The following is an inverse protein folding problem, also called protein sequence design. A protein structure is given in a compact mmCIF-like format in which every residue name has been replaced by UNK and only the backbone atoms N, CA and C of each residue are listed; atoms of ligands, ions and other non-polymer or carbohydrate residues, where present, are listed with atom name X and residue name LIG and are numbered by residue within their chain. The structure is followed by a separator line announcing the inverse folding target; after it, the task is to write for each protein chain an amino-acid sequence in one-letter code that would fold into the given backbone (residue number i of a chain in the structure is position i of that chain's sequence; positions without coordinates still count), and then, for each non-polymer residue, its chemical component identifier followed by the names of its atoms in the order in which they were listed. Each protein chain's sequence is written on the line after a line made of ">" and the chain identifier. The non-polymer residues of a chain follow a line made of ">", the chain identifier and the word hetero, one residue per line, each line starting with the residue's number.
data_IF_620262668130
#
_entry.id   IF_620262668130
#
_cell.length_a   1.000
_cell.length_b   1.000
_cell.length_c   1.000
_cell.angle_alpha   90.00
_cell.angle_beta   90.00
_cell.angle_gamma   90.00
#
_symmetry.space_group_name_H-M   'P 1'
#
loop_
_entity.id
_entity.type
_entity.pdbx_description
1 polymer ?
#
# COMPACT_ATOMS: atom_id res chain seq x y z
N UNK A 1 -4.16 16.64 2.93
CA UNK A 1 -3.07 16.88 3.36
C UNK A 1 -2.74 16.25 4.49
N UNK A 2 -1.38 15.76 4.64
CA UNK A 2 -0.60 14.66 5.59
C UNK A 2 -0.61 15.46 6.50
N UNK A 3 -1.07 14.81 7.37
CA UNK A 3 -1.14 15.65 9.05
C UNK A 3 0.11 14.67 9.33
N UNK A 4 1.51 15.39 9.50
CA UNK A 4 3.12 15.01 9.77
C UNK A 4 2.36 15.12 11.52
N UNK A 5 2.83 13.32 11.50
CA UNK A 5 2.62 12.84 13.06
C UNK A 5 3.57 13.22 13.85
N UNK A 6 3.33 13.87 14.74
CA UNK A 6 4.14 14.34 15.91
C UNK A 6 4.50 13.40 17.32
N UNK A 7 5.66 13.13 16.87
CA UNK A 7 6.27 12.12 17.60
C UNK A 7 6.79 12.51 18.90
N UNK A 8 6.01 13.07 19.94
CA UNK A 8 6.79 13.69 20.62
C UNK A 8 6.84 12.62 22.50
N UNK A 9 6.42 11.98 22.40
CA UNK A 9 6.49 11.24 23.23
C UNK A 9 7.28 10.97 23.76
N UNK A 10 8.59 9.58 23.00
CA UNK A 10 9.70 9.43 23.42
C UNK A 10 10.81 10.82 23.62
N UNK A 11 10.70 11.64 22.89
CA UNK A 11 11.77 13.07 23.25
C UNK A 11 11.00 13.31 24.89
N UNK A 12 10.05 13.64 25.23
CA UNK A 12 9.51 13.75 26.57
C UNK A 12 9.61 12.53 27.18
N UNK A 13 10.24 11.55 27.09
CA UNK A 13 10.63 10.51 28.27
C UNK A 13 11.82 10.55 28.46
N UNK A 14 12.71 11.18 27.41
CA UNK A 14 14.39 11.09 27.77
C UNK A 14 14.16 12.14 28.02
N UNK A 15 13.49 13.27 28.10
CA UNK A 15 13.63 14.74 29.01
C UNK A 15 13.69 14.81 30.30
N UNK A 16 12.28 13.68 30.73
CA UNK A 16 12.18 13.66 32.19
C UNK A 16 13.33 12.73 32.88
N UNK A 17 13.52 11.41 32.38
CA UNK A 17 14.47 10.67 32.31
C UNK A 17 15.95 11.31 33.16
N UNK A 18 16.56 12.08 31.87
CA UNK A 18 17.41 13.34 32.52
C UNK A 18 17.54 13.86 33.27
N UNK A 19 15.97 15.20 33.78
CA UNK A 19 15.54 15.68 34.52
C UNK A 19 15.68 15.02 35.64
N UNK A 20 15.41 13.85 36.23
CA UNK A 20 15.04 13.10 37.18
C UNK A 20 16.64 13.25 37.62
N UNK A 21 17.45 12.52 36.97
CA UNK A 21 18.73 12.20 37.34
C UNK A 21 19.61 13.31 37.58
N UNK A 22 19.73 14.22 37.08
CA UNK A 22 19.61 15.31 37.20
C UNK A 22 19.71 16.23 38.87
N UNK A 23 18.37 15.82 39.15
CA UNK A 23 17.80 16.38 39.90
C UNK A 23 17.87 15.79 41.61
N UNK A 24 18.11 14.19 41.01
CA UNK A 24 18.65 13.17 42.01
C UNK A 24 19.93 13.21 42.56
N UNK A 25 20.98 13.59 41.44
CA UNK A 25 22.31 13.69 42.14
C UNK A 25 22.67 15.06 42.76
N UNK A 26 21.51 16.02 42.36
CA UNK A 26 21.99 17.93 42.51
C UNK A 26 21.86 17.44 44.05
N UNK A 27 20.66 16.79 44.58
CA UNK A 27 20.10 16.75 45.94
C UNK A 27 20.78 16.14 47.12
N UNK A 28 21.18 15.15 45.96
CA UNK A 28 21.77 13.80 47.22
C UNK A 28 23.43 14.17 47.32
N UNK A 29 24.09 14.47 46.26
CA UNK A 29 25.48 14.86 46.26
C UNK A 29 25.65 16.66 46.68
N UNK A 30 25.11 17.15 47.12
CA UNK A 30 25.04 18.59 47.63
C UNK A 30 26.63 18.68 48.32
N UNK A 31 27.25 19.43 48.28
CA UNK A 31 28.97 19.97 48.91
C UNK A 31 28.63 19.65 50.38
N UNK A 32 27.49 20.56 50.90
CA UNK A 32 27.00 20.96 52.63
C UNK A 32 26.69 19.41 52.79
N UNK A 33 25.63 18.45 52.13
CA UNK A 33 25.62 17.27 52.51
C UNK A 33 27.06 16.53 52.83
N UNK A 34 27.62 16.27 51.75
CA UNK A 34 28.86 15.69 51.56
C UNK A 34 29.78 16.12 53.14
N UNK A 35 29.94 17.43 53.48
CA UNK A 35 30.57 17.75 54.67
C UNK A 35 30.24 17.52 55.69
N UNK A 36 28.41 17.38 55.48
CA UNK A 36 27.53 16.82 57.44
C UNK A 36 28.34 15.12 57.25
N UNK A 37 28.35 14.71 56.49
CA UNK A 37 28.57 13.04 56.46
C UNK A 37 30.35 12.69 56.78
N UNK A 38 30.81 14.12 56.35
CA UNK A 38 32.75 13.78 56.55
C UNK A 38 32.99 15.13 56.74
N UNK A 39 32.63 15.40 58.17
CA UNK A 39 33.15 17.04 58.96
C UNK A 39 34.51 16.76 59.08
N UNK A 40 35.47 15.57 59.58
CA UNK A 40 36.83 15.77 59.81
C UNK A 40 37.49 16.47 58.62
N UNK A 41 37.09 15.81 57.36
CA UNK A 41 37.78 15.68 56.14
C UNK A 41 38.03 17.29 55.81
N UNK A 42 36.62 17.40 55.90
CA UNK A 42 35.70 18.69 55.47
C UNK A 42 36.56 19.79 56.24
N UNK A 43 37.08 19.86 57.30
CA UNK A 43 38.00 20.68 58.21
C UNK A 43 39.70 20.82 57.81
N UNK A 44 39.60 20.35 56.64
CA UNK A 44 41.53 20.45 56.33
C UNK A 44 40.97 20.91 55.03
N UNK A 45 41.74 22.53 54.54
CA UNK A 45 41.92 22.45 53.01
C UNK A 45 41.98 21.54 51.86
N UNK A 46 43.45 20.63 52.11
CA UNK A 46 43.59 19.43 51.15
C UNK A 46 42.51 18.55 51.26
N UNK A 47 41.91 18.10 52.93
CA UNK A 47 40.57 17.32 52.47
C UNK A 47 39.01 17.84 51.44
N UNK A 48 38.89 18.80 51.80
CA UNK A 48 37.98 19.83 51.04
C UNK A 48 38.44 19.44 49.70
N UNK A 49 39.33 20.32 49.06
CA UNK A 49 39.72 20.04 47.59
C UNK A 49 39.72 18.22 47.24
N UNK A 50 40.06 17.44 48.22
CA UNK A 50 40.29 15.75 47.71
C UNK A 50 38.48 15.67 47.20
N UNK A 51 37.58 16.49 48.61
CA UNK A 51 36.15 15.88 48.33
C UNK A 51 35.50 16.40 47.37
N UNK A 52 35.61 17.56 46.69
CA UNK A 52 35.46 18.11 45.75
C UNK A 52 36.06 17.23 44.19
N UNK A 53 37.41 16.87 44.07
CA UNK A 53 37.44 15.82 43.34
C UNK A 53 36.78 14.62 43.07
N UNK A 54 37.15 14.19 44.29
CA UNK A 54 35.92 12.72 44.41
C UNK A 54 34.39 13.16 44.59
N UNK A 55 33.29 13.98 44.65
CA UNK A 55 32.14 14.61 44.37
C UNK A 55 32.15 14.72 42.48
N UNK A 56 33.03 15.22 42.20
CA UNK A 56 32.87 15.26 40.93
C UNK A 56 33.24 14.40 39.71
N UNK A 57 34.22 13.04 40.03
CA UNK A 57 33.85 12.18 39.80
C UNK A 57 32.63 10.95 39.89
N UNK A 58 32.24 11.44 41.02
CA UNK A 58 30.69 10.28 41.07
C UNK A 58 29.84 11.13 40.35
N UNK A 59 30.06 12.45 40.37
CA UNK A 59 28.75 12.70 39.22
C UNK A 59 28.89 12.27 37.90
N UNK A 60 30.22 12.79 37.56
CA UNK A 60 30.34 12.17 36.24
C UNK A 60 30.21 10.92 35.80
N UNK A 61 30.69 9.78 37.13
CA UNK A 61 30.84 8.63 36.78
C UNK A 61 29.15 8.23 36.79
N UNK A 62 28.14 8.54 37.59
CA UNK A 62 27.09 8.57 37.58
C UNK A 62 25.96 8.62 36.20
N UNK A 63 26.20 9.82 36.17
CA UNK A 63 25.09 10.66 35.07
C UNK A 63 25.54 9.78 33.52
N UNK A 64 26.97 9.58 33.56
CA UNK A 64 27.45 9.17 32.41
C UNK A 64 27.05 7.38 32.00
N UNK A 65 27.67 6.98 33.02
CA UNK A 65 26.54 5.40 33.31
C UNK A 65 25.41 5.37 33.28
N UNK A 66 24.27 5.88 34.03
CA UNK A 66 22.97 6.10 34.29
C UNK A 66 22.48 6.76 32.85
N UNK A 67 23.03 7.23 32.11
CA UNK A 67 22.46 7.83 30.46
C UNK A 67 22.57 6.41 29.89
N UNK A 68 23.96 6.07 29.49
CA UNK A 68 23.78 4.95 28.49
C UNK A 68 23.49 3.86 28.96
N UNK A 69 22.60 3.27 30.60
CA UNK A 69 22.05 2.34 30.71
C UNK A 69 20.54 2.45 30.12
N UNK A 70 20.33 3.85 30.19
CA UNK A 70 19.11 4.17 29.91
C UNK A 70 18.77 4.27 28.04
N UNK A 71 20.19 4.46 27.17
CA UNK A 71 19.56 4.18 25.88
C UNK A 71 19.87 2.76 26.30
N UNK A 72 20.51 2.02 26.34
CA UNK A 72 20.79 0.45 26.33
C UNK A 72 18.97 -0.28 26.73
N UNK A 73 18.01 -0.19 27.83
CA UNK A 73 16.87 -0.05 28.02
C UNK A 73 16.20 0.17 26.74
N UNK A 74 16.40 1.29 26.20
CA UNK A 74 15.40 1.55 25.37
C UNK A 74 15.59 0.96 23.81
N UNK A 75 16.81 0.91 23.72
CA UNK A 75 16.93 0.06 22.67
C UNK A 75 16.41 -1.35 23.12
N UNK A 76 16.76 -2.20 23.66
CA UNK A 76 16.57 -4.05 24.18
C UNK A 76 14.68 -3.64 23.60
N UNK A 77 14.21 -2.64 24.67
CA UNK A 77 12.87 -2.74 24.55
C UNK A 77 11.85 -2.19 23.58
N UNK A 78 12.63 -1.39 22.45
CA UNK A 78 12.27 -0.67 21.56
C UNK A 78 11.50 0.21 21.58
N UNK A 79 11.32 0.96 22.30
CA UNK A 79 10.95 1.80 23.24
C UNK A 79 10.00 3.12 22.64
N UNK A 80 11.32 3.68 21.57
CA UNK A 80 11.29 4.34 20.30
C UNK A 80 10.15 4.63 19.49
N UNK A 81 10.36 3.51 18.82
CA UNK A 81 9.15 2.68 17.85
C UNK A 81 7.54 2.38 18.82
N UNK A 82 7.65 2.16 19.74
CA UNK A 82 6.29 1.57 20.64
C UNK A 82 5.67 2.90 20.61
N UNK A 83 6.40 3.98 21.27
CA UNK A 83 6.48 5.73 21.64
C UNK A 83 5.64 6.22 19.86
N UNK A 84 6.17 5.97 19.17
CA UNK A 84 5.95 6.59 17.92
C UNK A 84 4.70 6.03 17.20
N UNK A 85 4.36 5.07 17.38
CA UNK A 85 3.08 4.11 16.83
C UNK A 85 2.44 4.29 17.88
N UNK A 86 2.35 4.54 18.95
CA UNK A 86 1.04 5.11 19.46
C UNK A 86 0.84 6.52 19.88
N UNK A 87 1.56 7.59 19.40
CA UNK A 87 1.13 8.95 18.71
C UNK A 87 0.82 8.87 17.73
N UNK A 88 1.11 7.81 16.38
CA UNK A 88 -0.06 7.34 15.51
C UNK A 88 -1.00 6.88 15.73
N UNK A 89 -0.94 5.72 16.67
CA UNK A 89 -2.54 5.51 16.81
C UNK A 89 -3.33 6.62 17.63
N UNK A 90 -3.09 7.38 18.18
CA UNK A 90 -3.81 8.43 18.90
C UNK A 90 -4.58 9.43 17.65
N UNK A 91 -3.34 9.68 16.86
CA UNK A 91 -3.89 11.12 16.44
C UNK A 91 -4.59 10.45 15.34
N UNK A 92 -4.59 9.36 14.74
CA UNK A 92 -5.62 8.52 13.97
C UNK A 92 -7.16 8.24 15.07
N UNK A 93 -6.94 8.20 16.24
CA UNK A 93 -8.24 7.89 17.00
C UNK A 93 -9.03 9.51 16.90
N UNK A 94 -8.08 10.41 17.33
CA UNK A 94 -8.39 11.86 17.48
C UNK A 94 -9.12 12.35 15.92
N UNK A 95 -8.70 11.82 14.78
CA UNK A 95 -9.13 12.34 13.62
C UNK A 95 -9.82 11.31 13.26
N UNK A 96 -10.61 10.74 13.36
CA UNK A 96 -11.73 9.77 13.28
C UNK A 96 -12.52 10.02 14.06
N UNK A 97 -12.43 10.96 15.29
CA UNK A 97 -13.05 11.13 16.54
C UNK A 97 -13.93 12.46 15.83
N UNK A 98 -13.19 13.30 15.35
CA UNK A 98 -13.27 14.23 14.32
C UNK A 98 -14.70 14.04 13.27
N UNK A 99 -13.79 13.23 12.56
CA UNK A 99 -14.61 13.18 11.51
C UNK A 99 -16.42 12.28 11.81
N UNK A 100 -16.88 11.87 13.41
CA UNK A 100 -17.92 11.47 14.10
C UNK A 100 -18.06 9.40 13.48
N UNK A 101 -16.90 9.17 13.41
CA UNK A 101 -16.66 7.85 12.59
C UNK A 101 -15.91 6.97 13.91
N UNK A 102 -16.02 7.80 15.56
CA UNK A 102 -15.89 7.08 16.28
C UNK A 102 -16.71 5.63 16.74
N UNK A 103 -16.35 4.55 16.33
CA UNK A 103 -17.07 3.00 17.03
C UNK A 103 -15.81 2.37 18.39
N UNK A 104 -16.66 2.48 18.93
CA UNK A 104 -16.20 2.04 20.36
C UNK A 104 -16.01 0.20 20.31
N UNK A 105 -14.62 0.53 20.39
CA UNK A 105 -13.72 -1.03 20.17
C UNK A 105 -13.80 -1.35 20.99
N UNK A 106 -14.38 -2.95 21.54
CA UNK A 106 -14.44 -3.62 22.62
C UNK A 106 -13.43 -4.50 22.43
N UNK A 107 -11.98 -4.48 23.22
CA UNK A 107 -11.23 -5.36 22.75
C UNK A 107 -11.35 -6.33 23.36
N UNK A 108 -11.83 -6.46 24.70
CA UNK A 108 -11.92 -7.83 25.55
C UNK A 108 -13.21 -8.30 24.92
N UNK A 109 -14.03 -7.95 24.38
CA UNK A 109 -14.83 -8.76 23.75
C UNK A 109 -14.97 -9.72 22.53
N UNK A 110 -13.83 -9.09 21.76
CA UNK A 110 -13.70 -10.24 20.46
C UNK A 110 -13.05 -10.92 20.53
N UNK A 111 -13.47 -12.33 20.21
CA UNK A 111 -13.21 -13.31 19.76
C UNK A 111 -11.58 -13.78 18.94
N UNK A 112 -10.42 -14.67 19.78
CA UNK A 112 -9.81 -15.22 18.46
C UNK A 112 -9.88 -15.23 17.14
N UNK A 113 -11.51 -15.97 16.32
CA UNK A 113 -11.99 -16.19 15.40
C UNK A 113 -12.03 -14.85 14.84
N UNK A 114 -13.09 -14.02 15.16
CA UNK A 114 -13.49 -12.43 14.80
C UNK A 114 -11.67 -11.44 14.62
N UNK A 115 -10.89 -11.69 15.57
CA UNK A 115 -9.59 -11.29 15.45
C UNK A 115 -9.06 -11.99 14.21
N UNK A 116 -8.58 -12.93 13.50
CA UNK A 116 -8.47 -13.71 12.48
C UNK A 116 -9.83 -12.89 10.88
N UNK A 117 -10.98 -13.14 11.25
CA UNK A 117 -12.01 -12.65 10.58
C UNK A 117 -11.82 -11.19 9.92
N UNK A 118 -11.36 -10.51 10.75
CA UNK A 118 -11.51 -9.00 10.43
C UNK A 118 -10.03 -8.47 9.94
N UNK A 119 -9.07 -9.22 9.89
CA UNK A 119 -7.33 -9.05 9.41
C UNK A 119 -7.80 -9.87 7.69
N UNK A 120 -8.67 -10.97 7.71
CA UNK A 120 -8.65 -11.74 6.35
C UNK A 120 -9.13 -10.40 5.70
N UNK A 121 -10.51 -9.79 6.40
CA UNK A 121 -11.54 -9.11 5.72
C UNK A 121 -10.75 -7.84 4.69
N UNK A 122 -9.50 -7.14 5.40
CA UNK A 122 -9.07 -6.20 4.20
C UNK A 122 -8.27 -7.13 2.33
N UNK A 123 -7.62 -8.29 3.41
CA UNK A 123 -7.09 -9.22 2.02
C UNK A 123 -8.20 -9.61 1.07
N UNK A 124 -9.33 -9.54 1.66
CA UNK A 124 -10.54 -10.41 0.87
C UNK A 124 -11.29 -9.13 -0.27
N UNK A 125 -11.08 -8.04 0.69
CA UNK A 125 -11.88 -6.49 0.35
C UNK A 125 -10.36 -6.40 -1.37
N UNK A 126 -9.23 -6.46 -1.52
CA UNK A 126 -8.72 -6.19 -2.43
C UNK A 126 -8.13 -7.39 -3.31
N UNK A 127 -8.60 -8.47 -2.91
CA UNK A 127 -8.99 -9.41 -4.16
C UNK A 127 -10.78 -9.47 -4.84
N UNK A 128 -11.29 -9.22 -3.90
CA UNK A 128 -12.72 -8.54 -4.86
C UNK A 128 -12.66 -7.62 -5.56
N UNK A 129 -11.82 -6.61 -5.32
CA UNK A 129 -11.84 -5.23 -6.25
C UNK A 129 -10.68 -5.75 -7.18
N UNK A 130 -9.81 -6.54 -7.02
CA UNK A 130 -8.70 -6.93 -8.14
C UNK A 130 -10.21 -7.81 -9.23
N UNK A 131 -10.44 -8.86 -8.76
CA UNK A 131 -11.55 -9.58 -9.49
C UNK A 131 -12.63 -8.81 -10.22
N UNK A 132 -13.31 -8.00 -9.66
CA UNK A 132 -14.10 -6.70 -10.46
C UNK A 132 -13.47 -6.23 -11.30
N UNK A 133 -12.19 -6.00 -11.47
CA UNK A 133 -10.96 -5.13 -12.36
C UNK A 133 -11.00 -5.90 -13.48
N UNK A 134 -10.68 -7.60 -13.15
CA UNK A 134 -10.40 -8.40 -14.35
C UNK A 134 -11.85 -9.02 -14.96
N UNK A 135 -13.12 -9.14 -14.17
CA UNK A 135 -14.02 -9.49 -14.79
C UNK A 135 -14.87 -8.01 -15.72
N UNK A 136 -14.48 -7.02 -15.38
CA UNK A 136 -15.10 -5.80 -16.18
C UNK A 136 -14.00 -5.65 -17.41
N UNK A 137 -12.64 -6.25 -17.09
CA UNK A 137 -12.00 -5.89 -18.17
C UNK A 137 -12.79 -6.97 -19.84
N UNK A 138 -12.84 -8.19 -19.17
CA UNK A 138 -13.51 -9.53 -19.62
C UNK A 138 -15.03 -9.30 -20.21
N UNK A 139 -15.38 -8.25 -19.83
CA UNK A 139 -17.21 -7.93 -20.04
C UNK A 139 -16.44 -7.15 -22.05
N UNK A 140 -15.47 -6.06 -21.46
CA UNK A 140 -15.39 -5.10 -22.73
C UNK A 140 -14.70 -6.09 -23.76
N UNK A 141 -13.68 -6.78 -23.33
CA UNK A 141 -13.58 -7.64 -24.38
C UNK A 141 -13.59 -8.59 -25.23
N UNK A 142 -14.85 -9.21 -24.61
CA UNK A 142 -15.81 -10.28 -25.35
C UNK A 142 -16.93 -9.44 -25.93
N UNK A 143 -16.98 -7.95 -25.41
CA UNK A 143 -18.39 -7.33 -26.42
C UNK A 143 -17.29 -6.77 -27.63
N UNK A 144 -15.93 -6.16 -27.40
CA UNK A 144 -15.40 -5.92 -28.38
C UNK A 144 -15.26 -7.13 -29.77
N UNK A 145 -14.78 -8.74 -29.21
CA UNK A 145 -14.89 -9.41 -29.66
C UNK A 145 -16.08 -10.03 -30.59
N UNK A 146 -17.07 -9.74 -29.73
CA UNK A 146 -18.34 -10.00 -30.47
C UNK A 146 -18.76 -8.93 -31.39
N UNK A 147 -18.36 -7.58 -31.45
CA UNK A 147 -18.34 -6.90 -32.46
C UNK A 147 -17.53 -7.09 -33.98
N UNK A 148 -16.38 -7.84 -33.67
CA UNK A 148 -15.57 -7.84 -34.49
C UNK A 148 -16.19 -8.85 -35.66
N UNK A 149 -16.53 -9.92 -34.85
CA UNK A 149 -17.02 -11.21 -35.62
C UNK A 149 -18.23 -10.51 -36.14
N UNK A 150 -19.31 -10.37 -35.90
CA UNK A 150 -20.05 -9.69 -36.01
C UNK A 150 -20.46 -8.94 -37.74
N UNK A 151 -18.99 -8.14 -37.77
CA UNK A 151 -18.30 -7.22 -38.81
C UNK A 151 -17.96 -8.11 -39.76
N UNK A 152 -16.95 -9.20 -39.34
CA UNK A 152 -16.94 -10.26 -40.32
C UNK A 152 -17.69 -11.17 -40.94
N UNK A 153 -18.48 -11.55 -40.38
CA UNK A 153 -19.88 -12.37 -40.62
C UNK A 153 -20.78 -11.47 -41.54
N UNK A 154 -20.80 -10.02 -41.59
CA UNK A 154 -21.23 -9.10 -42.61
C UNK A 154 -20.66 -9.20 -44.30
N UNK A 155 -19.14 -9.07 -43.52
CA UNK A 155 -18.08 -8.46 -44.81
C UNK A 155 -18.41 -10.02 -45.27
N UNK A 156 -18.18 -11.58 -45.13
CA UNK A 156 -18.58 -12.70 -45.10
C UNK A 156 -19.89 -12.92 -46.29
N UNK A 157 -20.70 -11.92 -45.98
CA UNK A 157 -22.10 -12.19 -46.27
C UNK A 157 -22.26 -11.33 -47.55
N UNK A 158 -21.56 -10.28 -47.81
CA UNK A 158 -21.33 -9.28 -49.03
C UNK A 158 -20.88 -9.80 -50.17
N UNK A 159 -19.37 -10.59 -49.61
CA UNK A 159 -18.67 -11.27 -50.38
C UNK A 159 -19.09 -12.46 -51.30
N UNK A 160 -20.13 -13.11 -50.12
CA UNK A 160 -20.88 -14.10 -50.68
C UNK A 160 -22.16 -13.75 -51.53
N UNK A 161 -22.39 -13.19 -51.59
CA UNK A 161 -23.42 -12.48 -52.25
C UNK A 161 -23.18 -11.57 -53.74
N UNK A 162 -22.21 -11.25 -53.15
CA UNK A 162 -21.36 -10.42 -54.80
C UNK A 162 -20.97 -12.02 -55.72
N UNK A 163 -20.31 -12.62 -54.92
CA UNK A 163 -19.58 -13.56 -55.85
C UNK A 163 -20.70 -14.79 -56.44
N UNK A 164 -21.68 -14.97 -55.74
CA UNK A 164 -23.11 -15.29 -56.60
C UNK A 164 -23.26 -15.05 -57.74
N UNK A 165 -23.52 -13.33 -57.25
CA UNK A 165 -24.23 -12.41 -58.51
C UNK A 165 -23.07 -12.53 -59.92
N UNK A 166 -21.67 -12.84 -59.52
CA UNK A 166 -20.64 -12.94 -60.96
C UNK A 166 -21.02 -14.44 -60.96
N UNK A 167 -20.96 -15.17 -60.38
CA UNK A 167 -21.70 -16.79 -61.39
C UNK A 167 -22.67 -16.45 -62.04
N UNK A 168 -23.74 -16.26 -61.30
CA UNK A 168 -25.45 -15.92 -62.10
C UNK A 168 -25.04 -15.77 -63.11
N UNK A 169 -24.06 -13.86 -63.34
CA UNK A 169 -23.83 -13.59 -64.58
C UNK A 169 -23.12 -14.08 -65.70
N UNK A 170 -21.74 -14.80 -65.23
CA UNK A 170 -21.09 -16.08 -65.77
C UNK A 170 -22.16 -17.10 -66.27
N UNK A 171 -22.64 -17.31 -65.52
CA UNK A 171 -23.91 -18.43 -66.49
C UNK A 171 -24.86 -18.20 -67.39
N UNK A 172 -25.50 -16.66 -66.91
CA UNK A 172 -25.88 -15.98 -68.17
C UNK A 172 -25.20 -16.04 -69.39
N UNK A 173 -24.26 -15.69 -69.37
CA UNK A 173 -23.36 -15.17 -70.57
C UNK A 173 -23.09 -16.32 -71.12
N UNK A 174 -22.68 -17.50 -70.32
CA UNK A 174 -22.49 -18.98 -71.43
C UNK A 174 -23.58 -19.30 -71.78
N UNK A 175 -24.69 -19.68 -71.50
CA UNK A 175 -25.79 -19.48 -71.95
C UNK A 175 -26.58 -18.52 -73.37
N UNK A 176 -26.13 -17.33 -73.27
CA UNK A 176 -25.91 -16.44 -74.21
C UNK A 176 -25.18 -16.88 -75.60
N UNK A 177 -24.25 -16.79 -75.42
CA UNK A 177 -23.11 -17.50 -76.25
C UNK A 177 -23.39 -18.80 -76.80
N UNK A 178 -23.86 -20.16 -75.94
CA UNK A 178 -24.05 -21.49 -76.63
C UNK A 178 -25.42 -21.07 -76.98
N UNK A 179 -26.63 -20.49 -76.54
CA UNK A 179 -27.43 -19.82 -77.93
C UNK A 179 -26.93 -19.51 -79.03
N UNK A 180 -26.57 -18.28 -79.04
CA UNK A 180 -25.41 -17.63 -80.65
C UNK A 180 -24.67 -18.78 -81.36
N UNK A 181 -24.15 -19.21 -80.70
CA UNK A 181 -22.94 -20.66 -81.06
C UNK A 181 -24.62 -21.84 -81.92
N UNK A 182 -25.43 -21.93 -81.32
CA UNK A 182 -26.31 -22.87 -81.67
C UNK A 182 -27.30 -22.15 -82.95
N UNK A 183 -27.26 -21.16 -82.76
CA UNK A 183 -28.14 -19.97 -83.97
C UNK A 183 -27.65 -20.02 -84.78
N UNK A 184 -26.02 -20.20 -85.09
CA UNK A 184 -25.38 -20.10 -86.14
C UNK A 184 -24.86 -21.11 -87.15
N UNK A 185 -24.95 -22.07 -85.78
CA UNK A 185 -24.79 -23.57 -86.41
C UNK A 185 -26.62 -24.19 -87.05
N UNK A 186 -27.39 -23.48 -87.16
CA UNK A 186 -28.91 -23.83 -87.54
C UNK A 186 -28.89 -22.95 -88.44
N UNK A 187 -28.22 -21.45 -88.78
CA UNK A 187 -28.63 -20.76 -89.99
C UNK A 187 -27.42 -21.32 -91.17
N UNK A 188 -26.52 -21.74 -90.30
CA UNK A 188 -25.31 -22.59 -91.04
C UNK A 188 -26.01 -23.83 -91.94
N UNK A 189 -26.86 -24.71 -91.02
CA UNK A 189 -27.72 -25.65 -91.78
C UNK A 189 -28.79 -25.64 -92.66
N UNK A 190 -29.16 -24.67 -92.28
CA UNK A 190 -30.43 -23.84 -93.10
C UNK A 190 -29.70 -23.31 -94.59
N UNK A 191 -28.74 -22.94 -94.68
CA UNK A 191 -28.25 -22.26 -95.52
C UNK A 191 -28.03 -23.38 -96.28
N UNK A 192 -26.66 -24.46 -96.20
CA UNK A 192 -26.88 -25.71 -96.58
C UNK A 192 -27.97 -26.56 -97.60
N UNK A 193 -29.17 -26.21 -96.71
CA UNK A 193 -30.58 -27.13 -97.33
C UNK A 193 -31.15 -26.15 -98.71
N UNK A 194 -31.19 -24.92 -98.61
CA UNK A 194 -31.07 -24.03 -99.64
C UNK A 194 -30.43 -23.90 -101.29
N UNK A 195 -28.98 -24.58 -101.21
CA UNK A 195 -28.86 -25.25 -102.48
C UNK A 195 -29.19 -25.86 -102.57
#
# INVERSE_FOLDING_TARGET
>A
MSSEIDRIRYERLKLVCKKALEQSIKKSLSMDQIKTCYPTIASTEEGQKSLEIARSQIIKFWHNNSTKEFDLIFKERNIETKLDELDEIIQKAEERKIEGKEAPVQVDRVSPSELIEASLAGTKKESIESLSMIYNQLCLDNMELYGQLNSLCEESETIRTDLKSQVDSLSEDLKSLRNDDFKVSVDDLIATMTE
#
